data_IF_619492408402
#
_entry.id   IF_619492408402
#
_cell.length_a   1.000
_cell.length_b   1.000
_cell.length_c   1.000
_cell.angle_alpha   90.00
_cell.angle_beta   90.00
_cell.angle_gamma   90.00
#
_symmetry.space_group_name_H-M   'P 1'
#
loop_
_entity.id
_entity.type
_entity.pdbx_description
1 polymer ?
#
# COMPACT_ATOMS: atom_id res chain seq x y z
N UNK A 1 27.73 -25.32 21.62
CA UNK A 1 28.36 -23.83 21.51
C UNK A 1 26.73 -23.06 21.91
N UNK A 2 26.87 -22.62 23.14
CA UNK A 2 25.49 -21.41 23.22
C UNK A 2 26.42 -20.12 23.66
N UNK A 3 26.08 -19.39 22.66
CA UNK A 3 26.38 -18.04 22.11
C UNK A 3 25.52 -16.85 22.35
N UNK A 4 25.03 -16.19 23.08
CA UNK A 4 24.50 -15.12 23.11
C UNK A 4 24.51 -14.26 21.90
N UNK A 5 23.95 -14.56 20.59
CA UNK A 5 24.50 -13.76 19.49
C UNK A 5 23.80 -12.42 19.85
N UNK A 6 24.26 -11.28 19.97
CA UNK A 6 23.65 -10.07 19.65
C UNK A 6 22.73 -9.85 18.02
N UNK A 7 21.33 -10.03 18.48
CA UNK A 7 21.13 -9.88 17.00
C UNK A 7 21.24 -8.16 16.34
N UNK A 8 22.62 -8.51 15.23
CA UNK A 8 22.75 -7.03 14.89
C UNK A 8 21.22 -7.05 13.34
N UNK A 9 20.66 -6.56 13.25
CA UNK A 9 20.06 -6.38 12.06
C UNK A 9 18.47 -7.17 11.84
N UNK A 10 17.54 -6.88 11.57
CA UNK A 10 16.96 -7.44 10.67
C UNK A 10 17.19 -7.37 9.06
N UNK A 11 17.71 -8.47 8.64
CA UNK A 11 17.45 -8.49 7.26
C UNK A 11 16.15 -8.82 6.59
N UNK A 12 15.74 -7.60 5.54
CA UNK A 12 14.47 -6.93 5.31
C UNK A 12 14.94 -6.69 3.88
N UNK A 13 14.04 -7.65 3.03
CA UNK A 13 13.54 -7.52 1.43
C UNK A 13 12.99 -6.19 1.48
N UNK A 14 13.80 -5.33 0.53
CA UNK A 14 12.91 -3.93 0.44
C UNK A 14 12.72 -4.31 -1.42
N UNK A 15 11.37 -3.88 -1.61
CA UNK A 15 10.76 -3.41 -3.29
C UNK A 15 10.68 -2.24 -3.43
N UNK A 16 11.37 -1.73 -4.53
CA UNK A 16 10.82 0.04 -4.23
C UNK A 16 10.24 -0.19 -5.73
N UNK A 17 8.94 0.67 -5.69
CA UNK A 17 7.94 0.76 -6.82
C UNK A 17 7.39 2.14 -7.32
N UNK A 18 6.48 2.75 -8.19
CA UNK A 18 6.19 3.85 -8.55
C UNK A 18 4.93 3.95 -7.60
N UNK A 19 4.41 4.87 -7.22
CA UNK A 19 2.59 4.61 -6.41
C UNK A 19 2.15 3.84 -7.33
N UNK A 20 1.65 4.12 -8.59
CA UNK A 20 0.94 3.58 -9.04
C UNK A 20 1.25 2.18 -9.58
N UNK A 21 0.97 0.92 -8.99
CA UNK A 21 1.63 -0.07 -9.05
C UNK A 21 0.56 -1.45 -8.30
N UNK A 22 0.97 -2.41 -8.83
CA UNK A 22 0.00 -3.71 -8.66
C UNK A 22 0.57 -4.04 -6.97
N UNK A 23 0.38 -4.03 -5.92
CA UNK A 23 1.38 -4.72 -4.95
C UNK A 23 0.66 -5.99 -4.47
N UNK A 24 -0.43 -6.21 -5.32
CA UNK A 24 -0.65 -7.98 -5.09
C UNK A 24 0.00 -8.75 -5.57
N UNK A 25 1.21 -8.36 -6.55
CA UNK A 25 2.35 -8.82 -6.92
C UNK A 25 3.19 -8.95 -6.25
N UNK A 26 3.24 -8.39 -5.09
CA UNK A 26 4.63 -8.67 -4.03
C UNK A 26 4.25 -9.49 -2.82
N UNK A 27 4.99 -10.38 -2.59
CA UNK A 27 4.42 -11.27 -1.62
C UNK A 27 5.04 -10.93 0.05
N UNK A 28 4.34 -10.95 0.97
CA UNK A 28 4.61 -10.65 1.99
C UNK A 28 6.05 -10.87 2.89
N UNK A 29 6.33 -12.17 2.23
CA UNK A 29 7.50 -12.88 2.52
C UNK A 29 8.28 -13.71 1.20
N UNK A 30 9.20 -13.34 2.04
CA UNK A 30 10.15 -14.43 0.55
C UNK A 30 11.05 -15.51 1.39
N UNK A 31 11.22 -16.48 1.71
CA UNK A 31 12.36 -17.45 2.01
C UNK A 31 12.51 -17.41 4.01
N UNK A 32 10.71 -16.75 4.10
CA UNK A 32 11.67 -16.51 5.15
C UNK A 32 11.66 -15.41 5.96
N UNK A 33 12.00 -14.26 4.99
CA UNK A 33 11.98 -12.66 5.00
C UNK A 33 11.20 -11.65 4.47
N UNK A 34 10.55 -11.11 5.69
CA UNK A 34 9.72 -10.06 5.22
C UNK A 34 10.01 -9.22 4.44
N UNK A 35 9.05 -9.08 3.27
CA UNK A 35 9.36 -8.39 2.17
C UNK A 35 8.64 -6.95 2.60
N UNK A 36 9.10 -5.97 2.22
CA UNK A 36 8.56 -4.32 3.07
C UNK A 36 8.81 -3.76 1.18
N UNK A 37 7.57 -2.60 1.52
CA UNK A 37 8.05 -1.69 0.18
C UNK A 37 8.38 -0.33 0.62
N UNK A 38 9.05 0.43 -0.53
CA UNK A 38 8.83 1.93 -0.79
C UNK A 38 8.80 2.47 -2.24
N UNK A 39 8.38 3.55 -2.15
CA UNK A 39 8.45 4.07 -2.84
C UNK A 39 9.24 4.73 -3.81
N UNK A 40 9.36 4.75 -5.25
CA UNK A 40 10.59 5.45 -6.52
C UNK A 40 10.34 6.64 -6.23
N UNK A 41 9.05 7.30 -5.62
CA UNK A 41 8.94 8.91 -5.99
C UNK A 41 8.24 9.13 -4.60
N UNK A 42 7.70 10.69 -4.87
CA UNK A 42 7.05 11.28 -3.94
C UNK A 42 5.66 11.01 -4.80
N UNK A 43 4.92 10.88 -3.34
CA UNK A 43 3.20 10.75 -3.70
C UNK A 43 2.93 11.59 -4.37
N UNK A 44 1.57 11.51 -5.46
CA UNK A 44 1.29 12.56 -6.03
C UNK A 44 0.31 13.92 -4.71
N UNK A 45 0.40 14.97 -5.90
CA UNK A 45 0.58 16.19 -4.93
C UNK A 45 -1.13 16.48 -4.62
N UNK A 46 -1.70 15.95 -5.19
CA UNK A 46 -3.55 15.47 -4.92
C UNK A 46 -3.95 14.11 -4.08
N UNK A 47 -3.00 13.18 -3.72
CA UNK A 47 -3.20 12.27 -3.03
C UNK A 47 -3.27 12.44 -1.91
N UNK A 48 -3.32 13.32 -1.03
CA UNK A 48 -4.21 14.03 0.21
C UNK A 48 -4.84 14.82 0.15
N UNK A 49 -6.35 14.47 -0.04
CA UNK A 49 -7.37 14.97 0.41
C UNK A 49 -7.81 15.14 1.75
N UNK A 50 -7.66 13.56 2.13
CA UNK A 50 -8.11 13.94 3.55
C UNK A 50 -6.72 13.95 4.91
N UNK A 51 -6.74 15.14 5.60
CA UNK A 51 -5.99 15.23 6.70
C UNK A 51 -5.85 14.59 7.21
N UNK A 52 -4.52 13.84 8.34
CA UNK A 52 -4.38 13.66 9.10
C UNK A 52 -3.95 11.81 9.16
N UNK A 53 -4.18 11.64 8.51
CA UNK A 53 -3.42 9.89 7.92
C UNK A 53 -3.32 9.69 6.44
N UNK A 54 -2.33 9.76 5.76
CA UNK A 54 -1.79 9.82 4.51
C UNK A 54 -2.80 8.72 3.50
N UNK A 55 -2.35 7.59 4.64
CA UNK A 55 -2.85 6.23 3.79
C UNK A 55 -4.34 5.96 4.83
N UNK A 56 -5.20 6.97 4.26
CA UNK A 56 -6.58 7.05 5.08
C UNK A 56 -7.23 6.24 3.82
N UNK A 57 -8.21 5.49 3.95
CA UNK A 57 -9.23 4.94 2.71
C UNK A 57 -9.76 5.74 1.96
N UNK A 58 -10.13 7.18 2.37
CA UNK A 58 -10.77 8.21 1.65
C UNK A 58 -9.57 8.69 0.51
N UNK A 59 -8.33 8.96 1.15
CA UNK A 59 -7.10 9.34 -0.06
C UNK A 59 -7.07 8.26 -1.33
N UNK A 60 -7.38 6.81 -0.68
CA UNK A 60 -7.19 5.86 -2.03
C UNK A 60 -8.63 6.16 -2.92
N UNK A 61 -9.30 6.20 -2.16
CA UNK A 61 -10.76 6.19 -2.91
C UNK A 61 -10.84 7.42 -3.87
N UNK A 62 -10.66 8.76 -3.39
CA UNK A 62 -10.85 9.92 -3.71
C UNK A 62 -9.81 9.80 -5.45
N UNK A 63 -8.38 9.52 -4.66
CA UNK A 63 -7.11 9.09 -6.16
C UNK A 63 -7.46 8.43 -7.37
N UNK A 64 -8.35 6.88 -6.93
CA UNK A 64 -8.48 6.51 -7.80
C UNK A 64 -9.91 7.01 -8.36
N UNK A 65 -10.94 7.63 -7.95
CA UNK A 65 -11.81 8.17 -8.84
C UNK A 65 -11.50 9.45 -9.34
N UNK A 66 -10.36 10.60 -9.16
CA UNK A 66 -9.82 10.85 -9.96
C UNK A 66 -9.16 10.57 -10.92
N UNK A 67 -8.65 9.07 -10.88
CA UNK A 67 -7.37 9.05 -12.04
C UNK A 67 -7.47 7.34 -12.50
N UNK A 68 -8.79 7.36 -12.49
CA UNK A 68 -9.27 5.87 -13.25
C UNK A 68 -8.43 5.39 -14.48
N UNK A 69 -8.10 6.31 -15.52
CA UNK A 69 -7.61 6.33 -16.45
C UNK A 69 -6.11 5.72 -16.56
N UNK A 70 -5.59 6.87 -16.17
CA UNK A 70 -4.50 6.58 -15.68
C UNK A 70 -3.77 5.54 -14.93
N UNK A 71 -4.51 5.05 -14.02
CA UNK A 71 -3.76 3.72 -13.26
C UNK A 71 -4.13 2.87 -14.50
N UNK A 72 -5.77 2.63 -14.92
CA UNK A 72 -5.53 1.51 -16.06
C UNK A 72 -4.74 1.13 -17.16
N UNK A 73 -4.32 2.60 -17.44
CA UNK A 73 -2.81 2.60 -19.03
C UNK A 73 -1.72 2.28 -17.80
N UNK A 74 -1.32 2.58 -16.50
CA UNK A 74 -0.09 1.93 -15.82
C UNK A 74 0.06 0.62 -15.48
N UNK A 75 -1.35 -0.01 -14.88
CA UNK A 75 -1.73 -0.63 -14.94
C UNK A 75 -1.59 -2.67 -15.98
N UNK A 76 -1.78 -1.23 -17.30
CA UNK A 76 -1.84 -2.43 -18.61
C UNK A 76 -3.17 -2.88 -18.67
N UNK A 77 -4.04 -2.40 -17.80
CA UNK A 77 -5.89 -3.16 -17.94
C UNK A 77 -6.53 -2.21 -17.95
N UNK A 78 -6.98 -1.98 -19.43
CA UNK A 78 -8.39 -0.70 -19.48
C UNK A 78 -9.60 -1.41 -18.96
N UNK A 79 -10.12 -2.46 -18.57
CA UNK A 79 -11.36 -2.88 -17.91
C UNK A 79 -11.53 -2.58 -16.52
N UNK A 80 -10.19 -2.18 -15.50
CA UNK A 80 -9.94 -2.56 -14.04
C UNK A 80 -11.15 -1.91 -13.54
N UNK A 81 -12.10 -2.53 -13.07
CA UNK A 81 -13.06 -1.80 -11.26
C UNK A 81 -11.82 -0.86 -10.66
N UNK A 82 -12.85 -0.06 -10.37
CA UNK A 82 -12.64 0.86 -9.04
C UNK A 82 -12.20 -0.55 -7.99
N UNK A 83 -12.38 -1.45 -7.75
CA UNK A 83 -12.33 -2.03 -6.52
C UNK A 83 -10.93 -2.39 -6.71
N UNK A 84 -10.86 -3.28 -8.37
CA UNK A 84 -9.65 -4.02 -8.56
C UNK A 84 -8.42 -2.91 -8.29
N UNK A 85 -8.47 -1.24 -8.64
CA UNK A 85 -7.75 -0.46 -8.66
C UNK A 85 -7.39 -0.65 -7.62
N UNK A 86 -8.25 0.04 -6.40
CA UNK A 86 -8.28 -0.32 -5.04
C UNK A 86 -7.35 -1.35 -4.51
N UNK A 87 -8.08 -2.45 -4.69
CA UNK A 87 -6.85 -3.35 -4.45
C UNK A 87 -5.54 -3.58 -4.71
N UNK A 88 -5.48 -3.39 -6.12
CA UNK A 88 -3.39 -2.97 -6.74
C UNK A 88 -3.17 -2.30 -5.88
N UNK A 89 -3.56 -0.97 -5.74
CA UNK A 89 -2.56 0.16 -5.09
C UNK A 89 -2.76 0.03 -3.44
N UNK A 90 -3.46 -0.95 -2.88
CA UNK A 90 -3.04 -1.01 -1.07
C UNK A 90 -2.74 -2.35 -1.21
N UNK A 91 -3.02 -3.85 -2.08
CA UNK A 91 -2.36 -4.49 -2.01
C UNK A 91 -3.31 -5.58 -0.79
N UNK A 92 -4.58 -5.48 -0.58
CA UNK A 92 -5.40 -6.15 -0.35
C UNK A 92 -6.55 -5.36 -0.36
N UNK A 93 -7.96 -6.04 0.07
CA UNK A 93 -9.05 -5.96 -0.34
C UNK A 93 -9.60 -4.59 0.49
N UNK A 94 -10.28 -3.47 -0.57
CA UNK A 94 -10.51 -2.06 0.14
C UNK A 94 -11.73 -2.06 1.85
N UNK A 95 -12.14 -3.25 1.74
CA UNK A 95 -13.20 -3.32 3.16
C UNK A 95 -12.12 -3.25 3.99
N UNK A 96 -11.09 -4.74 3.65
CA UNK A 96 -10.13 -4.95 4.90
C UNK A 96 -9.12 -3.76 5.18
N UNK A 97 -8.61 -3.43 4.33
CA UNK A 97 -8.15 -1.83 4.55
C UNK A 97 -8.96 -0.71 5.53
N UNK A 98 -9.94 -0.47 5.57
CA UNK A 98 -11.08 0.28 6.16
C UNK A 98 -11.05 -0.51 7.26
N UNK A 99 -11.20 -1.80 7.66
CA UNK A 99 -11.28 -1.87 9.18
C UNK A 99 -10.00 -1.80 9.94
N UNK A 100 -8.56 -2.34 8.65
CA UNK A 100 -7.45 -2.19 9.48
C UNK A 100 -6.89 -0.49 10.05
N UNK A 101 -7.42 0.34 9.08
CA UNK A 101 -7.34 1.87 9.92
C UNK A 101 -8.22 1.87 10.57
N UNK A 102 -9.44 1.36 10.97
CA UNK A 102 -10.48 1.93 12.10
C UNK A 102 -10.05 1.23 13.06
N UNK A 103 -9.16 0.15 13.18
CA UNK A 103 -8.75 -0.60 14.32
C UNK A 103 -7.22 -0.24 14.69
N UNK A 104 -6.18 0.39 13.74
CA UNK A 104 -4.70 0.47 14.06
C UNK A 104 -4.63 1.95 13.48
N UNK A 105 -5.12 2.73 12.95
CA UNK A 105 -4.90 4.01 12.62
C UNK A 105 -4.39 5.18 13.51
N UNK A 106 -3.78 6.39 13.06
CA UNK A 106 -3.67 7.02 14.22
C UNK A 106 -5.15 7.64 14.88
N UNK A 107 -5.40 8.03 16.15
CA UNK A 107 -6.36 8.13 16.68
C UNK A 107 -7.87 8.02 16.78
N UNK A 108 -7.95 6.00 16.79
CA UNK A 108 -9.40 5.63 16.56
C UNK A 108 -11.12 6.20 15.81
N UNK A 109 -10.24 6.88 14.78
CA UNK A 109 -11.10 7.44 14.07
C UNK A 109 -12.30 6.49 13.22
N UNK A 110 -13.27 6.94 13.49
CA UNK A 110 -14.90 6.13 12.58
C UNK A 110 -14.61 6.72 11.44
N UNK A 111 -13.80 5.84 10.40
CA UNK A 111 -14.06 5.76 8.91
C UNK A 111 -15.42 4.72 8.69
#
# INVERSE_FOLDING_TARGET
>A
IEGWGNVHGSLELVVTHPFVFDKRLIPGSFLGLAVRTSLSSPLPEDFEVFSGYIWAPENYANFVDSHTQEIRNALGNPEMTRAEMLHALIGMPFEGWIEQCRRFGPGHTNY
#
